data_IF_795901497307
#
_entry.id   IF_795901497307
#
_cell.length_a   1.000
_cell.length_b   1.000
_cell.length_c   1.000
_cell.angle_alpha   90.00
_cell.angle_beta   90.00
_cell.angle_gamma   90.00
#
_symmetry.space_group_name_H-M   'P 1'
#
loop_
_entity.id
_entity.type
_entity.pdbx_description
1 polymer ?
#
# COMPACT_ATOMS: atom_id res chain seq x y z
N UNK A 1 19.89 -30.50 -29.75
CA UNK A 1 20.45 -30.07 -27.96
C UNK A 1 20.96 -28.25 -28.51
N UNK A 2 20.11 -27.52 -27.72
CA UNK A 2 20.24 -26.17 -27.96
C UNK A 2 19.11 -24.92 -28.63
N UNK A 3 18.73 -24.25 -27.39
CA UNK A 3 18.99 -23.36 -26.13
C UNK A 3 17.68 -23.70 -25.37
N UNK A 4 17.63 -23.95 -24.14
CA UNK A 4 16.27 -23.64 -23.30
C UNK A 4 17.06 -22.21 -23.00
N UNK A 5 16.38 -21.07 -23.35
CA UNK A 5 16.50 -20.07 -22.81
C UNK A 5 15.65 -19.49 -21.20
N UNK A 6 16.37 -19.62 -20.44
CA UNK A 6 16.20 -19.19 -19.11
C UNK A 6 14.67 -18.90 -18.61
N UNK A 7 14.30 -19.50 -17.98
CA UNK A 7 12.85 -19.32 -17.43
C UNK A 7 13.30 -18.02 -16.53
N UNK A 8 12.77 -16.75 -16.18
CA UNK A 8 13.01 -15.99 -15.43
C UNK A 8 14.11 -15.30 -14.85
N UNK A 9 15.46 -15.31 -15.54
CA UNK A 9 15.85 -13.72 -14.91
C UNK A 9 15.13 -12.75 -14.35
N UNK A 10 15.49 -12.21 -13.23
CA UNK A 10 14.91 -11.17 -12.46
C UNK A 10 15.26 -9.93 -12.90
N UNK A 11 14.19 -9.56 -13.93
CA UNK A 11 14.74 -7.79 -14.24
C UNK A 11 14.57 -7.12 -13.39
N UNK A 12 15.83 -6.01 -13.34
CA UNK A 12 16.03 -4.79 -12.67
C UNK A 12 16.19 -4.00 -13.39
N UNK A 13 14.76 -3.30 -13.50
CA UNK A 13 14.42 -1.80 -14.35
C UNK A 13 15.87 -0.58 -13.62
N UNK A 14 16.49 -0.91 -13.00
CA UNK A 14 17.72 0.31 -12.58
C UNK A 14 18.68 0.00 -13.49
N UNK A 15 18.77 -1.10 -13.99
CA UNK A 15 20.20 -1.25 -14.88
C UNK A 15 19.60 -1.80 -16.22
N UNK A 16 18.35 -2.39 -16.41
CA UNK A 16 18.33 -2.86 -17.81
C UNK A 16 17.62 -1.49 -18.79
N UNK A 17 17.95 -1.52 -20.19
CA UNK A 17 17.74 -0.60 -21.13
C UNK A 17 15.94 -0.50 -21.26
N UNK A 18 15.79 1.04 -20.62
CA UNK A 18 13.83 1.18 -21.01
C UNK A 18 13.70 2.45 -21.84
N UNK A 19 13.96 2.99 -22.82
CA UNK A 19 14.45 3.61 -23.87
C UNK A 19 13.07 2.91 -24.35
N UNK A 20 13.04 2.20 -25.17
CA UNK A 20 11.82 1.73 -25.79
C UNK A 20 10.26 1.40 -25.26
N UNK A 21 10.44 1.26 -23.67
CA UNK A 21 9.48 1.31 -22.64
C UNK A 21 8.68 2.70 -22.65
N UNK A 22 9.72 3.48 -22.47
CA UNK A 22 9.85 5.28 -22.57
C UNK A 22 9.25 5.92 -24.22
N UNK A 23 9.36 5.61 -25.13
CA UNK A 23 9.05 5.99 -25.93
C UNK A 23 8.39 5.88 -26.36
N UNK A 24 7.47 4.20 -26.31
CA UNK A 24 5.99 3.49 -26.32
C UNK A 24 5.19 4.10 -25.61
N UNK A 25 5.18 4.49 -24.10
CA UNK A 25 4.59 5.32 -23.28
C UNK A 25 4.56 7.00 -23.70
N UNK A 26 5.42 7.57 -24.10
CA UNK A 26 5.01 8.94 -24.65
C UNK A 26 4.69 9.07 -25.77
N UNK A 27 4.43 7.91 -26.84
CA UNK A 27 3.61 7.61 -27.78
C UNK A 27 1.94 7.50 -27.60
N UNK A 28 1.49 6.24 -26.57
CA UNK A 28 0.77 5.61 -26.09
C UNK A 28 -0.12 6.94 -25.18
N UNK A 29 0.69 6.85 -24.50
CA UNK A 29 0.03 8.68 -23.85
C UNK A 29 -0.16 9.86 -24.39
N UNK A 30 0.26 10.38 -25.86
CA UNK A 30 0.87 10.91 -26.03
C UNK A 30 1.53 12.37 -24.79
N UNK A 31 2.33 12.12 -24.05
CA UNK A 31 2.86 12.84 -23.40
C UNK A 31 4.40 12.80 -24.02
N UNK A 32 5.21 13.92 -23.31
CA UNK A 32 6.92 13.87 -23.45
C UNK A 32 7.37 13.87 -22.29
N UNK A 33 7.77 12.66 -21.75
CA UNK A 33 8.93 12.59 -20.62
C UNK A 33 10.16 13.49 -20.10
N UNK A 34 9.94 14.45 -19.17
CA UNK A 34 11.72 14.78 -18.78
C UNK A 34 12.19 13.93 -18.47
N UNK A 35 13.20 14.03 -19.29
CA UNK A 35 14.43 12.07 -19.10
C UNK A 35 15.29 12.98 -17.45
N UNK A 36 15.40 14.22 -16.64
CA UNK A 36 16.17 14.23 -15.70
C UNK A 36 15.31 14.47 -14.46
N UNK A 37 14.04 13.59 -14.84
CA UNK A 37 12.93 13.38 -13.47
C UNK A 37 13.02 11.41 -13.28
N UNK A 38 13.69 10.83 -14.33
CA UNK A 38 13.45 9.80 -14.36
C UNK A 38 13.46 8.61 -12.85
N UNK A 39 12.90 8.19 -12.91
CA UNK A 39 13.17 7.77 -11.06
C UNK A 39 12.94 6.32 -11.37
N UNK A 40 14.11 5.42 -11.20
CA UNK A 40 14.36 3.64 -11.70
C UNK A 40 13.94 3.26 -10.13
N UNK A 41 13.23 2.02 -10.07
CA UNK A 41 13.12 1.28 -9.16
C UNK A 41 13.22 -0.59 -10.08
N UNK A 42 13.41 -1.19 -9.07
CA UNK A 42 13.61 -2.97 -9.39
C UNK A 42 12.18 -2.95 -10.87
N UNK A 43 10.82 -3.05 -10.33
CA UNK A 43 9.98 -3.38 -11.03
C UNK A 43 9.14 -2.22 -11.48
N UNK A 44 9.68 -0.88 -11.46
CA UNK A 44 9.04 0.46 -11.84
C UNK A 44 10.03 1.20 -12.54
N UNK A 45 9.87 2.23 -13.30
CA UNK A 45 10.36 3.55 -13.93
C UNK A 45 9.07 4.67 -13.67
N UNK A 46 9.57 5.83 -13.24
CA UNK A 46 8.68 6.97 -14.04
C UNK A 46 8.78 8.18 -14.19
N UNK A 47 8.80 9.01 -14.41
CA UNK A 47 9.11 10.30 -14.58
C UNK A 47 8.16 11.25 -14.45
N UNK A 48 8.26 12.64 -14.28
CA UNK A 48 7.40 13.68 -15.06
C UNK A 48 7.06 14.22 -16.79
N UNK A 49 6.27 14.58 -16.82
CA UNK A 49 5.76 14.99 -17.81
C UNK A 49 6.42 16.12 -18.62
N UNK A 50 6.23 16.93 -19.45
CA UNK A 50 6.35 18.39 -19.88
C UNK A 50 4.63 19.23 -19.55
N UNK A 51 3.44 18.41 -19.63
CA UNK A 51 2.54 19.23 -18.99
C UNK A 51 2.26 18.84 -17.64
N UNK A 52 3.17 18.83 -16.81
CA UNK A 52 3.03 18.97 -15.11
C UNK A 52 1.79 17.51 -14.55
N UNK A 53 2.86 16.62 -15.21
CA UNK A 53 1.98 15.27 -14.27
C UNK A 53 2.92 14.19 -14.54
N UNK A 54 2.81 13.35 -13.24
CA UNK A 54 3.56 12.03 -13.49
C UNK A 54 3.54 10.86 -14.26
N UNK A 55 4.05 10.30 -14.69
CA UNK A 55 3.77 8.85 -15.32
C UNK A 55 4.90 7.68 -14.30
N UNK A 56 3.97 6.67 -13.89
CA UNK A 56 4.08 5.56 -13.43
C UNK A 56 4.15 3.96 -14.49
N UNK A 57 5.56 3.45 -14.93
CA UNK A 57 5.50 2.72 -15.43
C UNK A 57 5.47 1.33 -14.67
N UNK A 58 4.95 0.49 -14.64
CA UNK A 58 5.36 -0.92 -13.89
C UNK A 58 5.40 -1.59 -14.85
N UNK A 59 6.05 -3.22 -14.65
CA UNK A 59 6.63 -4.20 -15.57
C UNK A 59 5.67 -5.27 -14.55
N UNK A 60 5.04 -6.28 -14.82
CA UNK A 60 5.07 -7.86 -13.84
C UNK A 60 4.50 -8.93 -15.04
N UNK A 61 4.72 -10.21 -14.39
CA UNK A 61 4.65 -11.01 -15.30
C UNK A 61 2.88 -11.17 -15.40
N UNK A 62 3.02 -11.85 -16.23
CA UNK A 62 1.14 -12.14 -16.73
C UNK A 62 0.27 -13.57 -15.88
N UNK A 63 1.50 -14.05 -14.99
CA UNK A 63 0.86 -14.84 -14.03
C UNK A 63 1.06 -13.94 -13.04
N UNK A 64 1.91 -13.10 -12.45
CA UNK A 64 1.25 -12.41 -10.87
C UNK A 64 0.34 -11.36 -11.25
N UNK A 65 -0.90 -11.27 -12.32
CA UNK A 65 -1.50 -10.75 -12.81
C UNK A 65 -3.13 -11.27 -12.01
N UNK A 66 -3.44 -10.93 -10.80
CA UNK A 66 -4.55 -11.49 -10.27
C UNK A 66 -5.96 -11.35 -11.08
N UNK A 67 -6.72 -12.28 -10.77
CA UNK A 67 -8.18 -12.16 -11.47
C UNK A 67 -8.77 -11.17 -11.42
N UNK A 68 -8.87 -10.34 -10.16
CA UNK A 68 -9.11 -9.10 -10.30
C UNK A 68 -8.74 -7.84 -11.32
N UNK A 69 -7.91 -8.32 -11.82
CA UNK A 69 -7.11 -7.51 -12.86
C UNK A 69 -5.57 -6.52 -12.16
N UNK A 70 -5.37 -5.58 -12.86
CA UNK A 70 -3.83 -4.48 -12.30
C UNK A 70 -4.58 -3.44 -12.87
N UNK A 71 -5.49 -3.08 -12.39
CA UNK A 71 -5.74 -1.72 -12.73
C UNK A 71 -6.69 -0.92 -11.50
N UNK A 72 -5.93 -0.67 -10.37
CA UNK A 72 -6.23 -0.41 -8.83
C UNK A 72 -6.37 0.94 -8.97
N UNK A 73 -4.86 1.83 -9.74
CA UNK A 73 -5.06 3.13 -9.91
C UNK A 73 -5.95 4.29 -10.77
N UNK A 74 -6.24 3.47 -11.70
CA UNK A 74 -7.71 3.78 -12.78
C UNK A 74 -8.66 3.17 -12.24
N UNK A 75 -9.19 2.19 -11.24
CA UNK A 75 -10.57 2.12 -10.46
C UNK A 75 -10.48 3.33 -9.42
N UNK A 76 -9.46 3.86 -8.38
CA UNK A 76 -9.47 4.52 -7.70
C UNK A 76 -10.14 6.36 -7.73
N UNK A 77 -9.70 6.21 -9.58
CA UNK A 77 -9.83 7.70 -9.88
C UNK A 77 -11.66 7.78 -9.77
N UNK A 78 -12.17 6.72 -9.82
CA UNK A 78 -13.85 6.90 -9.12
C UNK A 78 -14.42 7.11 -7.43
N UNK A 79 -13.39 7.15 -6.45
CA UNK A 79 -13.16 7.33 -4.94
C UNK A 79 -13.85 8.95 -4.85
N UNK A 80 -14.69 9.25 -4.07
CA UNK A 80 -14.73 10.52 -4.10
C UNK A 80 -14.42 10.93 -2.45
N UNK A 81 -14.12 12.35 -2.28
CA UNK A 81 -14.01 12.57 -0.74
C UNK A 81 -12.22 12.49 -0.36
N UNK A 82 -11.63 11.69 -1.15
CA UNK A 82 -10.49 11.32 -0.91
C UNK A 82 -9.02 12.46 -1.11
N UNK A 83 -8.20 12.54 -0.40
CA UNK A 83 -7.07 13.33 -1.21
C UNK A 83 -6.28 12.45 -1.92
N UNK A 84 -6.58 12.42 -3.49
CA UNK A 84 -5.46 12.03 -4.30
C UNK A 84 -5.03 12.36 -5.02
N UNK A 85 -4.15 12.30 -6.09
CA UNK A 85 -3.92 12.93 -7.65
C UNK A 85 -4.89 12.33 -8.25
N UNK A 86 -5.19 13.12 -9.31
CA UNK A 86 -6.14 12.94 -10.23
C UNK A 86 -5.55 11.95 -11.02
N UNK A 87 -5.90 11.08 -11.96
CA UNK A 87 -5.85 9.80 -12.82
C UNK A 87 -6.38 10.72 -14.11
N UNK A 88 -5.11 10.82 -14.96
CA UNK A 88 -5.55 11.30 -16.56
C UNK A 88 -5.67 9.98 -17.53
N UNK A 89 -4.97 9.21 -17.00
CA UNK A 89 -4.85 8.22 -17.95
C UNK A 89 -4.09 6.46 -18.14
N UNK A 90 -4.26 5.56 -18.77
CA UNK A 90 -3.41 4.35 -19.01
C UNK A 90 -2.92 4.06 -20.27
N UNK A 91 -2.04 3.25 -20.66
CA UNK A 91 -2.05 2.28 -21.25
C UNK A 91 -1.15 0.93 -20.80
N UNK A 92 -2.10 -0.29 -21.00
CA UNK A 92 -1.54 -1.48 -20.80
C UNK A 92 -0.83 -2.26 -22.34
N UNK A 93 -0.14 -2.97 -22.23
CA UNK A 93 0.52 -3.56 -23.23
C UNK A 93 1.53 -5.17 -22.86
N UNK A 94 1.46 -5.73 -23.40
CA UNK A 94 2.15 -7.22 -23.85
C UNK A 94 3.59 -6.92 -24.10
N UNK A 95 4.01 -7.45 -23.83
CA UNK A 95 5.64 -7.66 -23.80
C UNK A 95 5.62 -8.91 -25.29
N UNK A 96 6.42 -8.06 -26.51
CA UNK A 96 6.21 -8.81 -27.57
C UNK A 96 8.01 -9.93 -27.01
N UNK A 97 8.51 -10.27 -25.93
CA UNK A 97 9.44 -10.90 -25.85
C UNK A 97 9.19 -12.12 -24.83
N UNK A 98 8.02 -12.07 -24.52
CA UNK A 98 7.98 -12.70 -23.04
C UNK A 98 6.46 -12.58 -22.39
N UNK A 99 6.46 -13.54 -21.33
CA UNK A 99 5.30 -13.37 -20.59
C UNK A 99 4.52 -12.34 -19.78
N UNK A 100 5.52 -10.91 -19.96
CA UNK A 100 5.26 -9.87 -19.16
C UNK A 100 4.08 -8.59 -19.59
N UNK A 101 3.83 -8.17 -18.59
CA UNK A 101 2.78 -6.98 -19.42
C UNK A 101 3.54 -5.94 -18.01
N UNK A 102 3.16 -4.94 -19.17
CA UNK A 102 3.61 -3.99 -18.87
C UNK A 102 2.39 -2.63 -18.69
N UNK A 103 2.28 -1.44 -17.48
CA UNK A 103 1.02 -0.83 -17.78
C UNK A 103 1.69 0.62 -17.01
N UNK A 104 1.24 1.72 -17.97
CA UNK A 104 1.60 2.95 -17.39
C UNK A 104 0.63 3.76 -16.93
N UNK A 105 0.87 4.56 -16.09
CA UNK A 105 -0.57 5.15 -15.65
C UNK A 105 0.00 6.64 -15.22
N UNK A 106 -0.96 7.35 -16.17
CA UNK A 106 -0.61 8.89 -15.57
C UNK A 106 -1.24 9.87 -14.32
N UNK A 107 -0.74 10.65 -13.74
CA UNK A 107 -1.49 11.05 -12.27
C UNK A 107 -1.00 12.64 -12.78
N UNK A 108 -1.72 13.32 -11.60
CA UNK A 108 -1.66 14.99 -11.70
C UNK A 108 0.09 14.86 -10.64
N UNK A 109 0.54 15.87 -10.36
CA UNK A 109 2.24 16.00 -9.71
C UNK A 109 1.27 15.32 -8.21
N UNK A 110 1.88 15.12 -7.23
CA UNK A 110 1.83 15.25 -5.81
C UNK A 110 1.82 16.30 -5.34
N UNK A 111 1.44 17.16 -4.50
CA UNK A 111 1.29 18.22 -4.15
C UNK A 111 2.67 18.67 -2.87
N UNK A 112 3.00 17.54 -2.71
CA UNK A 112 4.39 17.72 -1.82
C UNK A 112 5.29 16.60 -1.92
N UNK A 113 6.58 16.12 -1.25
CA UNK A 113 7.23 15.08 -0.83
C UNK A 113 6.49 14.03 -0.28
N UNK A 114 6.68 12.35 -0.09
CA UNK A 114 6.29 11.72 0.65
C UNK A 114 7.09 11.93 2.09
N UNK A 115 5.99 11.53 3.01
CA UNK A 115 6.48 12.22 4.63
C UNK A 115 7.63 11.18 4.71
N UNK A 116 8.22 10.00 4.35
CA UNK A 116 9.46 9.49 4.44
C UNK A 116 8.98 7.97 3.47
N UNK A 117 10.08 7.23 4.40
CA UNK A 117 10.62 5.70 4.41
C UNK A 117 9.06 4.95 4.78
N UNK A 118 8.57 4.15 4.63
CA UNK A 118 7.29 3.11 4.67
C UNK A 118 7.45 3.42 6.46
N UNK A 119 8.41 2.90 7.22
CA UNK A 119 8.76 3.34 8.68
C UNK A 119 9.33 3.94 9.37
N UNK A 120 8.64 4.83 9.86
CA UNK A 120 9.95 6.18 10.38
C UNK A 120 10.70 6.18 11.83
N UNK A 121 11.32 6.15 11.31
CA UNK A 121 12.78 6.63 12.95
C UNK A 121 12.46 7.36 13.74
N UNK A 122 12.13 8.72 13.23
CA UNK A 122 11.81 9.91 13.70
C UNK A 122 10.50 10.66 13.61
N UNK A 123 9.79 11.21 14.29
CA UNK A 123 8.46 11.95 14.24
C UNK A 123 8.69 12.66 13.22
N UNK A 124 7.62 13.04 12.12
CA UNK A 124 7.72 14.04 11.05
C UNK A 124 6.66 15.05 11.78
N UNK A 125 7.11 16.34 11.21
CA UNK A 125 6.30 17.79 11.43
C UNK A 125 5.33 17.85 11.05
N UNK A 126 4.24 17.45 11.54
CA UNK A 126 2.91 17.54 10.91
C UNK A 126 1.34 18.37 11.61
N UNK A 127 1.09 19.10 10.72
CA UNK A 127 -0.23 19.93 11.15
C UNK A 127 -1.08 19.17 11.64
N UNK A 128 -1.80 19.71 12.54
CA UNK A 128 -3.43 19.31 12.88
C UNK A 128 -4.41 19.15 11.81
N UNK A 129 -4.20 20.21 10.82
CA UNK A 129 -5.11 20.25 9.36
C UNK A 129 -4.23 18.92 8.60
N UNK A 130 -3.16 18.37 8.68
CA UNK A 130 -2.61 17.33 7.87
C UNK A 130 -3.59 15.89 8.54
N UNK A 131 -3.65 15.74 9.57
CA UNK A 131 -4.22 14.54 10.21
C UNK A 131 -5.87 14.97 10.51
N UNK A 132 -6.30 16.21 9.81
CA UNK A 132 -7.37 16.21 9.93
C UNK A 132 -7.84 15.70 8.10
N UNK A 133 -7.13 16.07 7.30
CA UNK A 133 -7.62 15.18 5.96
C UNK A 133 -7.25 13.94 6.07
N UNK A 134 -6.25 13.38 6.70
CA UNK A 134 -5.91 12.20 6.47
C UNK A 134 -6.94 11.64 6.80
N UNK A 135 -8.23 11.93 8.02
CA UNK A 135 -8.86 11.29 8.68
C UNK A 135 -10.40 11.26 7.74
N UNK A 136 -10.03 12.26 7.28
CA UNK A 136 -11.72 12.81 6.03
C UNK A 136 -11.17 11.89 5.13
N UNK A 137 -9.96 11.88 4.61
CA UNK A 137 -9.83 10.86 3.65
C UNK A 137 -10.36 9.19 3.82
N UNK A 138 -9.67 8.78 4.94
CA UNK A 138 -9.80 7.30 5.10
C UNK A 138 -11.40 6.69 6.08
N UNK A 139 -12.03 7.81 6.59
CA UNK A 139 -13.33 7.90 6.29
C UNK A 139 -14.10 8.13 5.45
N UNK A 140 -14.11 8.90 4.26
CA UNK A 140 -14.58 8.83 2.94
C UNK A 140 -14.37 7.74 2.14
N UNK A 141 -13.18 6.79 2.23
CA UNK A 141 -12.65 5.60 1.56
C UNK A 141 -13.50 4.11 2.51
N UNK A 142 -13.34 4.02 3.51
CA UNK A 142 -14.51 3.62 4.18
C UNK A 142 -15.74 3.17 4.20
N UNK A 143 -16.38 4.33 3.20
CA UNK A 143 -17.96 4.85 2.92
C UNK A 143 -18.11 4.50 1.63
N UNK A 144 -16.71 3.93 0.97
CA UNK A 144 -17.22 3.70 -0.68
C UNK A 144 -17.54 2.41 -0.72
N UNK A 145 -18.32 2.49 -2.06
CA UNK A 145 -18.76 0.68 -2.42
C UNK A 145 -17.50 0.51 -3.44
N UNK A 146 -17.06 -0.91 -3.59
CA UNK A 146 -16.61 -1.64 -4.41
C UNK A 146 -16.62 -3.31 -4.54
N UNK A 147 -16.33 -3.88 -5.63
CA UNK A 147 -16.13 -5.47 -5.47
C UNK A 147 -14.56 -5.70 -5.58
N UNK A 148 -13.51 -4.43 -5.62
CA UNK A 148 -12.63 -4.68 -5.74
C UNK A 148 -11.50 -5.82 -4.31
N UNK A 149 -10.88 -6.63 -3.97
CA UNK A 149 -10.80 -7.01 -2.52
C UNK A 149 -8.44 -6.40 -2.66
N UNK A 150 -8.92 -5.81 -1.28
CA UNK A 150 -7.61 -5.15 -1.01
C UNK A 150 -6.41 -6.82 -0.98
N UNK A 151 -5.02 -6.27 -1.43
CA UNK A 151 -3.92 -6.86 -1.81
C UNK A 151 -2.79 -6.29 -0.82
N UNK A 152 -2.96 -6.22 0.31
CA UNK A 152 -1.86 -6.23 1.32
C UNK A 152 -0.53 -6.99 1.27
N UNK A 153 0.76 -6.65 1.22
CA UNK A 153 1.61 -7.20 0.94
C UNK A 153 1.39 -7.95 -0.44
N UNK A 154 0.77 -7.48 -1.65
CA UNK A 154 0.38 -8.11 -2.24
C UNK A 154 -0.21 -9.16 -2.83
N UNK A 155 -0.86 -9.85 -1.67
CA UNK A 155 -1.53 -10.43 -1.34
C UNK A 155 -2.94 -10.51 -0.56
N UNK A 156 -4.16 -11.13 -1.45
CA UNK A 156 -5.63 -10.81 -1.31
C UNK A 156 -5.81 -11.26 -0.18
N UNK A 157 -6.37 -10.36 0.64
CA UNK A 157 -6.80 -10.73 1.98
C UNK A 157 -8.41 -11.36 2.10
N UNK A 158 -8.42 -12.02 2.63
CA UNK A 158 -9.48 -12.80 2.89
C UNK A 158 -9.55 -12.86 4.75
N UNK A 159 -10.64 -13.46 5.44
CA UNK A 159 -11.12 -14.42 6.23
C UNK A 159 -9.79 -15.28 6.59
N UNK A 160 -9.70 -16.40 5.99
CA UNK A 160 -8.85 -17.48 5.97
C UNK A 160 -7.14 -17.03 6.14
N UNK A 161 -6.48 -15.81 5.43
CA UNK A 161 -5.35 -15.50 5.58
C UNK A 161 -5.66 -14.81 6.83
N UNK A 162 -6.63 -14.03 7.02
CA UNK A 162 -6.16 -13.35 8.49
C UNK A 162 -6.14 -14.06 9.95
N UNK A 163 -6.72 -15.64 9.64
CA UNK A 163 -6.73 -16.04 10.72
C UNK A 163 -5.75 -17.44 10.94
N UNK A 164 -5.11 -17.36 9.16
CA UNK A 164 -3.83 -18.04 9.13
C UNK A 164 -2.63 -17.26 9.75
N UNK A 165 -2.99 -16.01 9.94
CA UNK A 165 -1.65 -14.81 9.98
C UNK A 165 -1.48 -13.89 11.81
N UNK A 166 -2.89 -14.48 12.28
CA UNK A 166 -3.34 -14.06 13.96
C UNK A 166 -2.13 -15.28 14.52
N UNK A 167 -3.09 -17.03 14.26
CA UNK A 167 -2.80 -17.88 14.97
C UNK A 167 -1.63 -18.22 14.25
N UNK A 168 -0.54 -17.89 13.32
CA UNK A 168 0.67 -18.21 12.92
C UNK A 168 1.59 -17.52 14.59
N UNK A 169 0.84 -16.83 15.15
CA UNK A 169 1.96 -15.72 16.13
C UNK A 169 1.20 -15.94 17.61
N UNK A 170 0.18 -15.69 17.69
CA UNK A 170 -0.75 -15.97 18.97
C UNK A 170 -1.64 -16.97 19.01
N UNK A 171 -2.32 -17.47 20.04
CA UNK A 171 -3.01 -18.66 20.43
C UNK A 171 -3.96 -19.21 19.21
N UNK A 172 -4.20 -19.92 18.93
CA UNK A 172 -5.28 -20.85 18.13
C UNK A 172 -6.61 -20.42 18.83
N UNK A 173 -6.66 -20.45 19.97
CA UNK A 173 -7.87 -20.81 20.47
C UNK A 173 -8.62 -18.73 20.13
N UNK A 174 -8.28 -18.43 19.51
CA UNK A 174 -8.75 -17.20 19.52
C UNK A 174 -9.81 -16.58 18.15
N UNK A 175 -11.12 -16.13 18.58
CA UNK A 175 -11.86 -15.85 17.50
C UNK A 175 -10.86 -15.03 16.91
N UNK A 176 -11.22 -15.13 15.39
CA UNK A 176 -10.58 -14.51 14.25
C UNK A 176 -11.68 -13.85 13.34
N UNK A 177 -12.85 -14.18 13.52
CA UNK A 177 -13.96 -14.26 12.36
C UNK A 177 -14.11 -12.85 12.31
N UNK A 178 -13.97 -12.48 11.18
CA UNK A 178 -14.10 -10.45 10.68
C UNK A 178 -15.69 -10.30 10.50
N UNK A 179 -16.02 -9.57 11.00
CA UNK A 179 -17.36 -9.00 10.70
C UNK A 179 -17.92 -7.94 9.57
N UNK A 180 -16.89 -6.60 9.79
CA UNK A 180 -17.36 -5.64 8.87
C UNK A 180 -15.56 -5.67 8.55
N UNK A 181 -16.19 -5.84 6.36
CA UNK A 181 -15.36 -5.46 5.66
C UNK A 181 -15.64 -4.48 4.55
N UNK A 182 -14.67 -3.16 4.94
CA UNK A 182 -15.03 -1.70 3.99
C UNK A 182 -13.57 -1.51 3.29
N UNK A 183 -13.70 -0.83 2.14
CA UNK A 183 -12.62 -0.65 1.25
C UNK A 183 -11.78 0.11 2.20
N UNK A 184 -10.74 0.17 1.71
CA UNK A 184 -9.18 0.54 2.45
C UNK A 184 -8.16 0.45 1.71
N UNK A 185 -6.89 1.37 1.87
CA UNK A 185 -5.82 1.89 0.83
C UNK A 185 -4.74 0.25 0.51
N UNK A 186 -4.77 -0.54 1.33
CA UNK A 186 -4.25 -1.84 1.77
C UNK A 186 -2.68 -1.25 1.63
N UNK A 187 -1.84 -0.43 1.49
CA UNK A 187 -0.61 -0.26 1.42
C UNK A 187 -0.72 0.76 2.24
N UNK A 188 -1.39 1.29 3.25
CA UNK A 188 -0.98 2.88 4.03
C UNK A 188 0.11 2.55 5.35
N UNK A 189 0.99 3.28 4.80
CA UNK A 189 2.30 3.37 5.31
C UNK A 189 2.83 5.09 5.26
N UNK A 190 3.96 5.86 5.75
CA UNK A 190 4.40 6.38 5.60
C UNK A 190 5.46 6.63 4.47
N UNK A 191 5.42 6.12 3.33
CA UNK A 191 6.18 6.65 2.07
C UNK A 191 4.67 6.53 1.13
N UNK A 192 3.42 6.21 1.42
CA UNK A 192 2.60 6.53 0.32
C UNK A 192 1.39 7.40 0.55
N UNK A 193 2.30 8.69 1.71
CA UNK A 193 1.27 9.73 2.06
C UNK A 193 2.44 11.00 1.58
N UNK A 194 1.58 12.52 1.17
CA UNK A 194 2.41 13.25 1.52
C UNK A 194 2.42 14.10 2.13
N UNK A 195 3.75 15.18 2.88
CA UNK A 195 3.49 16.16 3.11
C UNK A 195 4.60 17.69 2.76
N UNK A 196 4.17 19.04 3.06
CA UNK A 196 3.05 19.35 4.20
C UNK A 196 1.78 19.31 3.51
N UNK A 197 1.67 18.98 2.54
CA UNK A 197 0.36 18.62 2.14
C UNK A 197 -0.25 17.57 1.78
N UNK A 198 -1.36 17.14 2.63
CA UNK A 198 -2.00 15.85 2.85
C UNK A 198 -2.07 15.43 1.62
N UNK A 199 -1.58 14.16 0.73
CA UNK A 199 -2.27 13.45 -0.19
C UNK A 199 -1.72 11.92 -0.08
N UNK A 200 -2.74 10.94 -0.20
CA UNK A 200 -2.55 9.66 -0.75
C UNK A 200 -2.44 8.68 -1.79
N UNK A 201 -1.24 8.03 -2.00
CA UNK A 201 -1.21 7.66 -3.51
C UNK A 201 -0.13 6.45 -3.82
N UNK A 202 -0.40 5.98 -4.52
CA UNK A 202 0.34 3.87 -4.87
C UNK A 202 -0.88 3.19 -4.72
N UNK A 203 -2.57 3.35 -5.02
CA UNK A 203 -3.79 3.42 -5.39
C UNK A 203 -3.95 1.61 -5.93
N UNK A 204 -2.66 0.95 -5.85
CA UNK A 204 -2.67 -0.48 -6.72
C UNK A 204 -3.38 -1.73 -6.05
N UNK A 205 -3.15 -2.14 -4.72
CA UNK A 205 -3.83 -2.52 -3.63
C UNK A 205 -5.01 -2.47 -2.93
N UNK A 206 -5.65 -1.57 -3.16
CA UNK A 206 -6.73 -1.09 -2.72
C UNK A 206 -8.48 -1.97 -3.30
N UNK A 207 -8.96 -2.28 -1.73
CA UNK A 207 -10.42 -2.76 -1.66
C UNK A 207 -10.95 -3.18 -1.16
N UNK A 208 -12.01 -3.58 -0.72
CA UNK A 208 -12.50 -4.61 0.54
C UNK A 208 -11.40 -4.74 1.35
N UNK A 209 -11.33 -5.04 2.59
CA UNK A 209 -10.60 -4.86 3.66
C UNK A 209 -11.16 -5.19 5.03
N UNK A 210 -10.69 -5.77 6.00
CA UNK A 210 -11.44 -5.76 7.65
C UNK A 210 -11.17 -4.21 7.95
N UNK A 211 -12.04 -3.88 8.27
CA UNK A 211 -11.91 -2.63 9.47
C UNK A 211 -10.62 -2.47 9.71
N UNK A 212 -10.22 -1.28 10.27
CA UNK A 212 -8.98 -0.73 10.44
C UNK A 212 -7.72 -1.42 10.13
N UNK A 213 -8.05 -2.21 8.91
CA UNK A 213 -6.72 -2.45 8.52
C UNK A 213 -5.21 -1.47 7.83
N UNK A 214 -6.32 -0.45 7.87
CA UNK A 214 -5.38 0.45 7.47
C UNK A 214 -4.66 1.60 8.51
N UNK A 215 -5.23 1.68 9.50
CA UNK A 215 -5.36 2.28 10.70
C UNK A 215 -4.26 1.62 11.66
N UNK A 216 -4.73 0.39 11.42
CA UNK A 216 -3.47 -0.72 12.58
C UNK A 216 -1.99 -0.94 11.34
N UNK A 217 -2.01 -0.84 10.03
CA UNK A 217 -0.79 -0.34 9.30
C UNK A 217 -0.41 0.41 9.34
N UNK A 218 -0.78 2.06 9.58
CA UNK A 218 -0.06 3.25 9.55
C UNK A 218 0.33 2.91 11.11
N UNK A 219 -0.19 2.59 11.95
CA UNK A 219 0.22 2.38 13.41
C UNK A 219 1.61 1.79 13.90
N UNK A 220 1.55 0.23 13.06
CA UNK A 220 2.61 -0.34 12.84
C UNK A 220 3.68 0.65 12.10
N UNK A 221 3.42 0.66 11.21
CA UNK A 221 4.61 1.72 10.88
C UNK A 221 5.16 2.85 11.35
N UNK A 222 4.69 2.94 12.29
CA UNK A 222 4.88 4.34 13.35
C UNK A 222 5.56 3.62 14.29
N UNK A 223 5.25 2.13 15.08
CA UNK A 223 5.70 1.55 16.10
C UNK A 223 6.84 2.22 16.81
N UNK A 224 7.98 2.40 15.83
CA UNK A 224 9.86 3.20 15.91
C UNK A 224 9.34 4.05 16.84
N UNK A 225 8.24 4.72 16.78
CA UNK A 225 8.57 6.19 17.16
C UNK A 225 7.14 6.70 18.34
N UNK A 226 7.39 6.03 19.61
CA UNK A 226 6.30 6.30 20.51
C UNK A 226 5.24 7.07 20.53
N UNK A 227 5.66 8.22 20.39
CA UNK A 227 4.60 9.80 20.23
C UNK A 227 3.80 9.31 18.82
N UNK A 228 4.48 8.86 17.59
CA UNK A 228 4.05 9.20 16.58
C UNK A 228 2.50 7.85 16.45
N UNK A 229 3.21 6.94 17.49
CA UNK A 229 2.26 5.23 17.10
C UNK A 229 0.88 5.50 18.53
N UNK A 230 1.06 6.34 19.35
CA UNK A 230 0.23 6.77 20.01
C UNK A 230 -0.71 8.22 19.57
N UNK A 231 -0.42 8.68 18.57
CA UNK A 231 -0.92 9.69 17.69
C UNK A 231 -1.90 9.04 16.90
N UNK A 232 -1.36 8.04 16.08
CA UNK A 232 -2.19 7.20 15.37
C UNK A 232 -3.43 6.26 15.90
N UNK A 233 -3.27 5.96 17.05
CA UNK A 233 -4.04 5.86 17.79
C UNK A 233 -5.30 6.77 18.63
N UNK A 234 -4.89 7.62 18.79
CA UNK A 234 -5.99 8.86 19.11
C UNK A 234 -6.63 9.26 18.03
N UNK A 235 -5.88 9.35 17.01
CA UNK A 235 -6.83 10.00 15.50
C UNK A 235 -7.67 9.13 15.18
N UNK A 236 -7.24 7.52 15.04
CA UNK A 236 -7.78 6.30 14.56
C UNK A 236 -8.90 5.68 15.65
N UNK A 237 -8.89 6.34 16.93
CA UNK A 237 -9.43 5.32 18.17
C UNK A 237 -10.40 4.70 17.93
N UNK A 238 -11.48 5.05 17.13
CA UNK A 238 -12.93 4.34 16.84
C UNK A 238 -12.62 2.93 16.11
N UNK A 239 -11.45 3.30 15.18
CA UNK A 239 -10.89 1.54 14.69
C UNK A 239 -10.69 0.82 15.67
N UNK A 240 -8.94 1.30 16.34
CA UNK A 240 -8.51 0.55 17.47
C UNK A 240 -9.58 0.03 18.60
N UNK A 241 -10.57 0.77 18.84
CA UNK A 241 -11.67 0.41 19.85
C UNK A 241 -12.45 -0.99 19.62
N UNK A 242 -12.40 -0.62 18.00
CA UNK A 242 -13.49 -1.82 17.39
C UNK A 242 -12.92 -3.55 17.57
N UNK A 243 -14.01 -4.48 17.23
CA UNK A 243 -13.46 -5.91 17.15
C UNK A 243 -12.61 -6.07 16.04
N UNK A 244 -13.57 -5.46 15.09
CA UNK A 244 -12.30 -5.89 14.03
C UNK A 244 -11.27 -5.34 13.87
N UNK A 245 -11.23 -3.88 14.18
CA UNK A 245 -9.67 -2.82 14.42
C UNK A 245 -8.55 -3.56 15.37
N UNK A 246 -9.40 -4.60 16.43
CA UNK A 246 -8.14 -5.28 17.18
C UNK A 246 -7.58 -6.61 16.64
N UNK A 247 -8.52 -7.27 15.77
CA UNK A 247 -8.04 -8.24 14.98
C UNK A 247 -7.17 -7.87 13.75
N UNK A 248 -7.26 -6.41 13.57
CA UNK A 248 -6.78 -5.69 12.53
C UNK A 248 -4.93 -5.47 13.19
N UNK A 249 -5.30 -5.23 14.69
CA UNK A 249 -3.70 -4.46 15.06
C UNK A 249 -2.88 -6.15 15.74
N UNK A 250 -3.77 -7.20 15.57
CA UNK A 250 -3.00 -8.58 15.97
C UNK A 250 -2.59 -8.51 14.41
N UNK A 251 -3.22 -8.26 13.56
CA UNK A 251 -2.56 -8.95 12.24
C UNK A 251 -1.16 -8.31 11.22
N UNK A 252 -1.17 -7.01 12.21
CA UNK A 252 -0.35 -6.20 11.87
C UNK A 252 1.25 -6.08 13.10
N UNK A 253 0.65 -7.01 14.01
CA UNK A 253 1.69 -7.20 15.16
C UNK A 253 2.14 -9.05 14.52
N UNK A 254 1.42 -9.84 13.90
CA UNK A 254 1.35 -11.04 13.64
C UNK A 254 2.49 -10.85 12.19
N UNK A 255 2.69 -9.91 11.68
CA UNK A 255 3.94 -9.20 10.15
C UNK A 255 5.59 -8.67 11.12
N UNK A 256 5.08 -8.07 12.23
CA UNK A 256 6.01 -7.32 13.44
C UNK A 256 6.96 -8.73 13.90
N UNK A 257 6.56 -9.73 14.84
CA UNK A 257 6.39 -10.68 15.38
C UNK A 257 6.60 -12.23 14.97
N UNK A 258 6.27 -12.27 13.68
CA UNK A 258 6.49 -13.15 13.14
C UNK A 258 7.45 -14.01 12.84
N UNK A 259 7.60 -15.09 12.23
CA UNK A 259 8.69 -16.44 12.07
C UNK A 259 9.94 -15.56 11.30
N UNK A 260 9.97 -14.44 10.45
CA UNK A 260 10.80 -13.48 9.96
C UNK A 260 11.35 -11.86 10.35
N UNK A 261 10.76 -11.91 11.37
CA UNK A 261 11.14 -11.03 12.48
C UNK A 261 12.49 -10.87 12.75
N UNK A 262 13.36 -9.37 12.37
CA UNK A 262 14.96 -8.80 12.21
C UNK A 262 14.59 -9.13 13.74
N UNK A 263 16.05 -9.62 14.67
CA UNK A 263 16.20 -9.53 16.04
C UNK A 263 16.39 -7.96 16.71
N UNK A 264 17.23 -7.53 15.53
CA UNK A 264 16.76 -5.94 16.19
C UNK A 264 16.16 -4.77 15.93
N UNK A 265 14.60 -5.15 15.31
CA UNK A 265 13.93 -3.99 14.81
C UNK A 265 12.85 -3.34 16.10
N UNK A 266 13.00 -2.10 16.36
CA UNK A 266 12.68 -1.48 17.47
C UNK A 266 10.87 -1.50 18.09
N UNK A 267 10.25 -2.23 16.58
CA UNK A 267 8.91 -2.57 16.78
C UNK A 267 8.39 -3.69 17.60
N UNK A 268 9.34 -4.30 17.97
CA UNK A 268 8.91 -5.70 18.19
C UNK A 268 8.68 -5.73 19.80
N UNK A 269 9.16 -5.16 20.90
CA UNK A 269 8.98 -5.25 21.58
C UNK A 269 7.11 -4.18 22.28
N UNK A 270 7.24 -3.01 21.88
CA UNK A 270 6.08 -2.16 21.19
C UNK A 270 4.93 -3.11 20.91
N UNK A 271 5.11 -3.93 19.41
CA UNK A 271 3.98 -4.52 19.17
C UNK A 271 3.69 -5.82 20.14
N UNK A 272 4.58 -6.44 21.13
CA UNK A 272 4.59 -7.57 21.50
C UNK A 272 3.60 -6.72 23.24
N UNK A 273 3.82 -5.77 23.33
CA UNK A 273 3.10 -4.96 24.15
C UNK A 273 1.24 -5.09 24.35
N UNK A 274 1.32 -4.31 22.95
CA UNK A 274 0.12 -4.12 22.52
C UNK A 274 -0.53 -5.17 21.73
N UNK A 275 0.10 -6.52 21.61
CA UNK A 275 -0.32 -7.92 21.01
C UNK A 275 -1.46 -8.40 22.62
N UNK A 276 -0.78 -8.28 23.65
CA UNK A 276 -0.99 -8.81 24.77
C UNK A 276 -2.00 -8.41 25.40
N UNK A 277 -1.81 -6.69 25.32
CA UNK A 277 -3.29 -5.94 25.71
C UNK A 277 -4.69 -5.96 25.14
N UNK A 278 -4.48 -6.11 23.66
CA UNK A 278 -5.51 -6.39 22.55
C UNK A 278 -6.00 -7.90 22.94
N UNK A 279 -5.51 -8.74 22.95
CA UNK A 279 -5.99 -10.13 23.08
C UNK A 279 -6.50 -10.48 24.42
N UNK A 280 -6.15 -9.76 25.70
CA UNK A 280 -6.70 -9.50 26.87
C UNK A 280 -8.62 -8.46 26.69
N UNK A 281 -8.28 -7.77 25.67
CA UNK A 281 -9.63 -6.98 25.38
C UNK A 281 -10.35 -7.77 24.24
N UNK A 282 -9.87 -8.55 23.45
CA UNK A 282 -10.87 -9.62 23.09
C UNK A 282 -11.03 -10.95 23.67
N UNK A 283 -10.65 -10.99 25.10
CA UNK A 283 -11.04 -12.40 25.61
C UNK A 283 -12.11 -12.08 26.70
N UNK A 284 -12.04 -10.47 27.11
CA UNK A 284 -12.82 -10.48 28.19
C UNK A 284 -14.22 -9.29 27.89
N UNK A 285 -14.17 -9.29 26.43
CA UNK A 285 -16.03 -9.00 25.75
C UNK A 285 -16.49 -10.34 25.36
#
# INVERSE_FOLDING_TARGET
>A
MTFSVSMGRAVDLRVQPVDEVLENVERSLQVRLLPKTVVRKRRSVGARTERDTWVRIERRLLDKIPAQGWNGTECAARLDGIAQPEWHGCVVWRDGNGPVMWRADETALLPGAPVGTAVLSVAPELSDQWWEVLNDSLDALAAQDTRRIATPDTVTISQALVTECIHGVFSSDLDTTVERWVPAHADLNWANMTAPTFSLFDWEDWGNAPLGLDSASLWASSLAVAALSDRVRHERRSDFESRDGKLMTLFACSKILGPYAHPEDPRLEPARRMAEQVIKELQAG
#
